data_IF_770040142814
#
_entry.id   IF_770040142814
#
_cell.length_a   1.000
_cell.length_b   1.000
_cell.length_c   1.000
_cell.angle_alpha   90.00
_cell.angle_beta   90.00
_cell.angle_gamma   90.00
#
_symmetry.space_group_name_H-M   'P 1'
#
loop_
_entity.id
_entity.type
_entity.pdbx_description
1 polymer ?
#
# COMPACT_ATOMS: atom_id res chain seq x y z
N UNK A 1 -40.99 -76.07 -47.71
CA UNK A 1 -41.43 -76.53 -46.61
C UNK A 1 -40.68 -75.57 -45.32
N UNK A 2 -40.52 -74.28 -45.44
CA UNK A 2 -39.50 -73.25 -44.69
C UNK A 2 -40.38 -72.57 -43.54
N UNK A 3 -39.60 -73.33 -42.07
CA UNK A 3 -40.02 -72.78 -41.06
C UNK A 3 -39.37 -71.49 -40.22
N UNK A 4 -40.47 -70.13 -40.78
CA UNK A 4 -40.02 -68.87 -40.14
C UNK A 4 -39.56 -69.00 -38.27
N UNK A 5 -38.50 -69.52 -38.03
CA UNK A 5 -38.00 -69.69 -36.44
C UNK A 5 -38.45 -67.50 -35.94
N UNK A 6 -39.21 -67.19 -35.48
CA UNK A 6 -39.88 -66.02 -34.30
C UNK A 6 -39.19 -65.94 -33.51
N UNK A 7 -37.73 -65.28 -33.21
CA UNK A 7 -37.14 -65.02 -31.79
C UNK A 7 -37.84 -63.85 -31.05
N UNK A 8 -38.18 -63.99 -30.18
CA UNK A 8 -38.86 -63.27 -29.22
C UNK A 8 -37.50 -62.36 -28.72
N UNK A 9 -38.01 -60.77 -29.05
CA UNK A 9 -37.25 -59.97 -28.34
C UNK A 9 -38.10 -59.51 -26.80
N UNK A 10 -37.44 -60.00 -26.02
CA UNK A 10 -37.10 -59.24 -24.93
C UNK A 10 -36.49 -58.13 -24.53
N UNK A 11 -37.80 -57.16 -24.84
CA UNK A 11 -37.28 -55.20 -24.36
C UNK A 11 -36.95 -54.46 -23.35
N UNK A 12 -35.80 -55.42 -22.73
CA UNK A 12 -35.35 -54.85 -21.55
C UNK A 12 -34.99 -53.41 -21.21
N UNK A 13 -36.17 -52.92 -20.56
CA UNK A 13 -36.40 -51.80 -20.43
C UNK A 13 -35.05 -50.93 -19.66
N UNK A 14 -34.65 -50.13 -19.59
CA UNK A 14 -33.40 -49.74 -18.60
C UNK A 14 -34.37 -48.77 -17.61
N UNK A 15 -34.30 -48.68 -16.44
CA UNK A 15 -34.90 -48.24 -15.43
C UNK A 15 -34.14 -47.15 -15.70
N UNK A 16 -34.71 -45.67 -15.84
CA UNK A 16 -34.56 -44.50 -14.91
C UNK A 16 -34.25 -44.45 -13.70
N UNK A 17 -32.94 -44.68 -13.16
CA UNK A 17 -33.46 -44.31 -11.81
C UNK A 17 -33.90 -43.04 -11.50
N UNK A 18 -34.46 -42.68 -10.18
CA UNK A 18 -35.47 -41.67 -9.81
C UNK A 18 -34.22 -40.67 -10.07
N UNK A 19 -34.17 -39.42 -10.29
CA UNK A 19 -33.82 -37.63 -10.13
C UNK A 19 -34.24 -37.74 -8.61
N UNK A 20 -33.27 -37.69 -7.99
CA UNK A 20 -33.84 -36.95 -5.86
C UNK A 20 -33.24 -35.65 -6.74
N UNK A 21 -34.46 -34.74 -6.45
CA UNK A 21 -34.04 -33.14 -6.26
C UNK A 21 -33.99 -32.68 -5.30
N UNK A 22 -33.02 -31.63 -5.19
CA UNK A 22 -32.76 -30.50 -3.76
C UNK A 22 -33.80 -30.53 -2.67
N UNK A 23 -33.82 -30.94 -1.73
CA UNK A 23 -35.12 -30.56 -0.83
C UNK A 23 -34.85 -29.01 -0.32
N UNK A 24 -35.86 -28.20 -0.19
CA UNK A 24 -35.81 -27.15 0.75
C UNK A 24 -35.21 -27.13 1.82
N UNK A 25 -35.28 -27.88 2.34
CA UNK A 25 -34.58 -28.70 4.15
C UNK A 25 -33.12 -28.85 3.95
N UNK A 26 -32.56 -28.88 2.64
CA UNK A 26 -30.84 -29.22 2.77
C UNK A 26 -30.76 -28.11 2.45
N UNK A 27 -30.90 -26.87 1.50
CA UNK A 27 -30.88 -25.63 1.37
C UNK A 27 -30.47 -25.02 2.56
N UNK A 28 -31.73 -25.03 3.49
CA UNK A 28 -31.92 -24.46 4.70
C UNK A 28 -30.95 -24.67 5.52
N UNK A 29 -30.35 -25.75 5.96
CA UNK A 29 -29.38 -26.13 6.60
C UNK A 29 -27.60 -25.70 5.79
N UNK A 30 -27.44 -26.01 5.20
CA UNK A 30 -26.57 -25.36 4.24
C UNK A 30 -25.96 -23.93 4.40
N UNK A 31 -27.51 -23.21 4.58
CA UNK A 31 -27.40 -21.41 4.39
C UNK A 31 -27.03 -21.09 5.79
N UNK A 32 -27.89 -22.40 6.73
CA UNK A 32 -27.39 -21.81 8.64
C UNK A 32 -25.69 -22.03 8.58
N UNK A 33 -25.32 -23.06 8.22
CA UNK A 33 -24.13 -22.93 8.29
C UNK A 33 -22.79 -22.46 7.61
N UNK A 34 -23.41 -21.80 5.91
CA UNK A 34 -22.40 -20.87 5.66
C UNK A 34 -22.33 -19.29 6.35
N UNK A 35 -24.06 -19.32 7.16
CA UNK A 35 -23.82 -17.78 7.66
C UNK A 35 -23.28 -17.81 9.01
N UNK A 36 -23.32 -18.88 9.83
CA UNK A 36 -22.80 -18.99 11.02
C UNK A 36 -21.32 -18.99 10.67
N UNK A 37 -20.78 -19.60 9.68
CA UNK A 37 -19.03 -20.02 8.99
C UNK A 37 -18.46 -17.80 8.92
N UNK A 38 -19.62 -17.60 7.97
CA UNK A 38 -19.11 -16.17 7.81
C UNK A 38 -19.58 -15.15 9.15
N UNK A 39 -20.17 -15.61 9.64
CA UNK A 39 -20.36 -14.58 11.05
C UNK A 39 -19.38 -14.09 11.49
N UNK A 40 -18.33 -15.44 11.67
CA UNK A 40 -16.95 -15.52 13.01
C UNK A 40 -15.42 -15.17 11.51
N UNK A 41 -15.76 -15.50 10.43
CA UNK A 41 -14.60 -15.12 8.92
C UNK A 41 -14.70 -13.37 9.31
N UNK A 42 -15.47 -12.66 8.88
CA UNK A 42 -15.40 -11.61 8.53
C UNK A 42 -14.80 -10.85 8.94
N UNK A 43 -15.29 -10.47 10.38
CA UNK A 43 -14.30 -9.74 11.03
C UNK A 43 -12.79 -10.31 11.45
N UNK A 44 -12.60 -11.26 11.49
CA UNK A 44 -11.09 -11.99 11.16
C UNK A 44 -10.32 -11.45 9.97
N UNK A 45 -11.04 -11.61 9.18
CA UNK A 45 -10.67 -11.47 7.20
C UNK A 45 -10.23 -10.15 7.02
N UNK A 46 -10.98 -8.86 7.90
CA UNK A 46 -11.10 -7.57 7.69
C UNK A 46 -9.86 -7.27 8.44
N UNK A 47 -9.78 -7.97 9.63
CA UNK A 47 -8.33 -7.20 10.45
C UNK A 47 -7.03 -7.72 10.35
N UNK A 48 -6.98 -8.48 9.41
CA UNK A 48 -6.29 -9.21 8.56
C UNK A 48 -5.89 -8.22 6.79
N UNK A 49 -6.81 -7.88 6.62
CA UNK A 49 -6.66 -6.86 4.90
C UNK A 49 -5.63 -5.26 6.01
N UNK A 50 -7.03 -5.39 6.95
CA UNK A 50 -6.30 -3.73 7.67
C UNK A 50 -4.72 -3.77 8.36
N UNK A 51 -4.02 -5.11 8.85
CA UNK A 51 -3.06 -5.25 9.08
C UNK A 51 -1.94 -5.37 7.55
N UNK A 52 -2.35 -6.00 6.76
CA UNK A 52 -1.66 -6.35 5.21
C UNK A 52 -1.71 -4.58 4.44
N UNK A 53 -2.60 -3.73 4.84
CA UNK A 53 -2.44 -2.43 4.44
C UNK A 53 -1.57 -1.34 5.11
N UNK A 54 -1.61 -1.66 6.67
CA UNK A 54 -0.14 -1.73 7.49
C UNK A 54 0.82 -1.62 6.79
N UNK A 55 0.99 -3.29 6.80
CA UNK A 55 2.47 -3.60 6.54
C UNK A 55 3.16 -2.82 5.10
N UNK A 56 2.34 -3.22 3.83
CA UNK A 56 1.95 -2.10 2.51
C UNK A 56 2.96 -0.70 2.72
N UNK A 57 2.29 0.26 3.54
CA UNK A 57 2.38 1.33 3.59
C UNK A 57 4.06 1.35 4.63
N UNK A 58 4.16 0.55 5.77
CA UNK A 58 5.67 1.24 6.60
C UNK A 58 6.74 -0.09 5.53
N UNK A 59 6.66 -0.88 4.68
CA UNK A 59 7.32 -0.82 2.93
C UNK A 59 7.38 0.04 2.38
N UNK A 60 6.89 0.43 1.75
CA UNK A 60 6.52 1.87 1.18
C UNK A 60 7.28 2.70 2.16
N UNK A 61 6.86 3.54 2.59
CA UNK A 61 7.82 4.40 3.79
C UNK A 61 9.46 3.77 3.92
N UNK A 62 9.68 2.81 4.27
CA UNK A 62 10.76 2.24 4.39
C UNK A 62 11.54 2.10 2.84
N UNK A 63 11.27 1.65 1.87
CA UNK A 63 11.77 1.19 0.58
C UNK A 63 12.23 2.84 -0.11
N UNK A 64 11.80 3.97 -0.03
CA UNK A 64 11.55 5.42 -0.24
C UNK A 64 12.45 6.02 0.60
N UNK A 65 12.89 5.71 2.43
CA UNK A 65 13.91 6.47 2.78
C UNK A 65 14.84 5.60 2.75
N UNK A 66 15.12 4.15 2.18
CA UNK A 66 16.11 3.44 1.60
C UNK A 66 16.80 3.84 0.55
N UNK A 67 15.98 4.35 -0.10
CA UNK A 67 16.41 4.87 -1.72
C UNK A 67 16.58 6.09 -1.70
N UNK A 68 16.15 6.82 -1.07
CA UNK A 68 16.74 8.13 -0.29
C UNK A 68 18.19 8.41 -0.12
N UNK A 69 18.73 7.47 0.73
CA UNK A 69 19.98 7.27 1.47
C UNK A 69 20.88 6.75 0.29
N UNK A 70 20.67 6.16 -0.44
CA UNK A 70 20.86 5.34 -1.37
C UNK A 70 21.52 6.56 -2.49
N UNK A 71 20.70 7.82 -2.97
CA UNK A 71 20.51 8.49 -3.76
C UNK A 71 21.43 9.57 -2.54
N UNK A 72 21.62 9.95 -1.57
CA UNK A 72 22.79 10.67 -1.46
C UNK A 72 23.70 10.20 -1.01
N UNK A 73 24.13 8.78 -0.74
CA UNK A 73 25.42 8.25 -1.10
C UNK A 73 26.07 8.43 -2.80
N UNK A 74 25.42 8.46 -2.93
CA UNK A 74 25.83 8.70 -4.85
C UNK A 74 26.00 10.12 -5.44
N UNK A 75 24.90 10.93 -5.11
CA UNK A 75 24.83 12.33 -5.74
C UNK A 75 25.20 13.11 -4.71
N UNK A 76 25.38 12.65 -3.43
CA UNK A 76 26.08 13.99 -1.98
C UNK A 76 25.07 14.85 -1.54
N UNK A 77 23.76 14.42 -2.16
CA UNK A 77 23.10 16.00 -1.99
C UNK A 77 21.46 15.19 -1.80
N UNK A 78 20.57 15.82 -1.02
CA UNK A 78 19.21 14.91 -0.83
C UNK A 78 18.28 15.11 -1.90
N UNK A 79 17.41 14.28 -1.90
CA UNK A 79 16.53 14.37 -3.16
C UNK A 79 15.39 15.45 -3.09
N UNK A 80 14.96 16.07 -3.89
CA UNK A 80 13.60 17.32 -3.63
C UNK A 80 12.30 16.55 -3.88
N UNK A 81 12.13 15.30 -4.85
CA UNK A 81 11.27 15.10 -5.36
C UNK A 81 11.64 13.40 -5.59
N UNK A 82 10.31 12.49 -4.68
CA UNK A 82 10.53 11.53 -4.86
C UNK A 82 10.76 10.83 -6.49
N UNK A 83 10.47 11.19 -7.05
CA UNK A 83 10.56 11.13 -8.58
C UNK A 83 12.33 11.25 -8.71
N UNK A 84 12.82 11.51 -8.06
CA UNK A 84 14.51 11.68 -8.38
C UNK A 84 15.08 10.25 -7.95
N UNK A 85 14.50 9.28 -7.43
CA UNK A 85 14.83 8.21 -6.61
C UNK A 85 14.53 7.27 -7.84
N UNK A 86 13.39 7.56 -9.12
CA UNK A 86 13.57 6.77 -9.99
C UNK A 86 13.64 7.19 -11.52
N UNK A 87 13.90 8.07 -11.80
CA UNK A 87 14.43 9.09 -12.93
C UNK A 87 15.52 9.87 -12.34
N UNK A 88 16.52 9.99 -13.91
CA UNK A 88 17.70 10.33 -13.89
C UNK A 88 17.44 12.01 -13.30
N UNK A 89 17.88 12.65 -12.75
CA UNK A 89 17.73 13.94 -11.78
C UNK A 89 18.91 14.16 -13.18
N UNK A 90 18.62 15.99 -13.25
CA UNK A 90 18.67 16.83 -13.94
C UNK A 90 19.56 18.29 -13.73
N UNK A 91 19.51 19.48 -14.52
CA UNK A 91 20.17 20.40 -14.01
C UNK A 91 18.83 21.48 -13.72
N UNK A 92 18.02 20.82 -13.96
CA UNK A 92 16.79 21.85 -13.68
C UNK A 92 16.20 21.44 -12.12
N UNK A 93 16.15 20.22 -11.49
CA UNK A 93 16.02 19.63 -10.81
C UNK A 93 16.54 20.04 -9.16
N UNK A 94 15.94 20.47 -8.33
CA UNK A 94 16.31 21.15 -7.19
C UNK A 94 16.56 19.82 -5.77
N UNK A 95 17.21 20.18 -5.24
CA UNK A 95 17.47 19.67 -3.94
C UNK A 95 16.33 20.04 -2.92
N UNK A 96 15.95 19.29 -1.83
CA UNK A 96 15.19 19.54 -0.57
C UNK A 96 15.91 20.93 0.01
N UNK A 97 16.86 21.35 -0.54
CA UNK A 97 17.60 22.58 0.18
C UNK A 97 17.00 23.75 -0.82
N UNK A 98 16.30 23.58 -1.98
CA UNK A 98 15.86 24.75 -2.83
C UNK A 98 17.42 25.03 -3.68
N UNK A 99 18.10 24.09 -3.60
CA UNK A 99 19.49 24.19 -4.79
C UNK A 99 19.59 23.09 -5.67
N UNK A 100 19.44 23.61 -7.14
CA UNK A 100 19.63 23.12 -8.10
C UNK A 100 20.82 21.78 -8.15
N UNK A 101 20.71 20.94 -8.93
CA UNK A 101 21.99 20.05 -8.80
C UNK A 101 22.90 20.13 -10.01
N UNK A 102 24.25 20.93 -9.91
CA UNK A 102 25.30 21.06 -10.98
C UNK A 102 25.52 19.78 -11.78
N UNK A 103 26.13 20.07 -12.98
CA UNK A 103 26.55 18.82 -14.04
C UNK A 103 27.41 18.04 -13.46
N UNK A 104 28.03 18.08 -12.36
CA UNK A 104 28.74 17.06 -12.35
C UNK A 104 28.23 16.16 -10.94
N UNK A 105 27.16 16.24 -10.19
CA UNK A 105 26.05 15.78 -9.71
C UNK A 105 24.93 14.78 -10.42
N UNK A 106 24.93 15.76 -11.15
CA UNK A 106 23.45 14.49 -11.88
C UNK A 106 24.23 13.78 -12.78
N UNK A 107 25.52 13.76 -12.96
CA UNK A 107 26.30 12.20 -13.72
C UNK A 107 26.86 11.43 -12.63
N UNK A 108 26.68 11.56 -11.23
CA UNK A 108 26.90 10.59 -10.34
C UNK A 108 25.52 9.75 -10.03
N UNK A 109 24.57 10.35 -10.65
CA UNK A 109 23.54 9.15 -10.07
C UNK A 109 23.31 7.77 -10.86
N UNK A 110 23.75 6.75 -10.31
CA UNK A 110 23.54 5.39 -10.58
C UNK A 110 22.83 4.28 -10.84
N UNK A 111 21.45 4.57 -10.83
CA UNK A 111 20.74 3.80 -11.14
C UNK A 111 18.87 4.28 -10.52
N UNK A 112 17.89 3.96 -10.74
CA UNK A 112 16.73 4.10 -9.72
C UNK A 112 17.16 3.50 -8.55
N UNK A 113 16.94 4.25 -7.61
CA UNK A 113 17.01 3.55 -6.24
C UNK A 113 15.72 3.08 -5.72
N UNK A 114 14.33 3.03 -6.11
CA UNK A 114 13.02 1.99 -6.04
C UNK A 114 12.78 1.55 -7.11
N UNK A 115 12.49 -0.19 -7.23
CA UNK A 115 11.95 -1.03 -8.25
C UNK A 115 10.33 -0.86 -8.68
N UNK A 116 10.14 0.41 -8.23
CA UNK A 116 8.64 1.41 -8.44
C UNK A 116 8.97 2.63 -8.91
N UNK A 117 8.53 2.53 -10.81
CA UNK A 117 8.33 4.09 -11.14
C UNK A 117 6.83 4.70 -10.58
N UNK A 118 8.26 6.21 -9.95
CA UNK A 118 6.84 7.03 -9.38
C UNK A 118 7.02 8.62 -10.34
N UNK A 119 5.89 8.48 -10.69
CA UNK A 119 5.75 9.61 -12.22
C UNK A 119 5.37 10.89 -11.85
N UNK A 120 5.89 11.94 -12.39
CA UNK A 120 5.66 13.58 -12.73
C UNK A 120 3.95 13.15 -12.99
N UNK A 121 3.32 13.98 -12.18
CA UNK A 121 1.92 14.68 -12.82
C UNK A 121 0.77 14.00 -11.49
N UNK A 122 0.71 14.84 -10.94
CA UNK A 122 0.27 14.61 -9.60
C UNK A 122 -0.84 12.86 -9.73
N UNK A 123 0.07 11.73 -10.12
CA UNK A 123 -0.26 10.56 -9.88
C UNK A 123 0.05 10.30 -8.25
N UNK A 124 -1.59 10.63 -7.65
CA UNK A 124 -1.27 10.00 -6.24
C UNK A 124 -0.83 8.60 -6.40
N UNK A 125 0.04 8.14 -5.52
CA UNK A 125 0.70 6.93 -5.71
C UNK A 125 -0.63 5.96 -4.35
N UNK A 126 -1.10 5.24 -4.64
CA UNK A 126 -2.21 4.46 -3.70
C UNK A 126 -1.65 3.51 -3.19
N UNK A 127 -1.14 3.65 -1.75
CA UNK A 127 -0.60 2.60 -0.91
C UNK A 127 -1.64 2.44 0.06
N UNK A 128 -0.97 1.34 1.20
CA UNK A 128 -2.15 0.95 2.17
C UNK A 128 -3.15 2.03 2.73
N UNK A 129 -4.55 1.70 3.01
CA UNK A 129 -5.25 2.61 3.51
C UNK A 129 -6.08 3.95 2.74
N UNK A 130 -6.17 3.87 1.65
CA UNK A 130 -6.62 4.78 0.98
C UNK A 130 -5.28 5.63 0.86
N UNK A 131 -4.13 5.71 1.38
CA UNK A 131 -3.16 6.70 1.64
C UNK A 131 -2.35 6.69 0.22
N UNK A 132 -1.98 8.17 0.19
CA UNK A 132 -1.58 8.44 -1.45
C UNK A 132 -0.57 9.08 -1.09
N UNK A 133 0.89 8.60 -1.59
CA UNK A 133 2.15 9.33 -1.47
C UNK A 133 2.33 10.54 -2.34
N UNK A 134 2.79 11.45 -1.89
CA UNK A 134 2.82 12.43 -2.20
C UNK A 134 4.03 12.96 -2.86
N UNK A 135 4.20 13.73 -4.18
CA UNK A 135 5.53 13.42 -4.93
C UNK A 135 7.14 14.22 -4.35
N UNK A 136 6.49 15.49 -3.87
CA UNK A 136 7.12 16.29 -3.04
C UNK A 136 7.82 15.67 -1.72
N UNK A 137 8.82 15.76 -1.64
CA UNK A 137 9.19 15.92 -0.42
C UNK A 137 9.07 17.08 0.40
N UNK A 138 9.14 17.16 1.90
CA UNK A 138 8.78 18.37 2.38
C UNK A 138 10.30 18.11 3.63
N UNK A 139 10.63 19.44 4.02
CA UNK A 139 11.65 19.64 5.18
C UNK A 139 10.62 20.21 6.22
N UNK A 140 10.59 18.94 7.38
CA UNK A 140 9.79 19.27 8.31
C UNK A 140 10.46 19.69 9.69
N UNK A 141 10.08 20.63 10.89
CA UNK A 141 11.20 20.48 11.98
C UNK A 141 10.44 19.79 13.04
N UNK A 142 11.42 18.93 14.00
CA UNK A 142 10.65 18.07 14.66
C UNK A 142 10.46 18.95 15.89
N UNK A 143 11.01 19.91 16.29
CA UNK A 143 10.08 20.61 17.57
C UNK A 143 8.86 21.25 17.45
N UNK A 144 8.65 21.67 16.41
CA UNK A 144 7.42 22.52 15.56
C UNK A 144 6.71 21.79 14.94
N UNK A 145 6.91 20.78 14.87
CA UNK A 145 6.09 19.75 13.54
C UNK A 145 5.57 21.06 11.85
N UNK A 146 5.82 22.10 12.06
CA UNK A 146 6.17 22.86 10.96
C UNK A 146 6.54 22.04 9.52
N UNK A 147 6.57 21.74 8.34
CA UNK A 147 7.25 21.49 7.29
C UNK A 147 7.04 23.10 6.31
N UNK A 148 8.14 22.83 6.07
CA UNK A 148 8.36 24.22 4.58
C UNK A 148 9.03 22.82 3.64
N UNK A 149 9.20 23.43 2.69
CA UNK A 149 10.12 23.67 1.10
C UNK A 149 11.66 24.01 1.38
N UNK A 150 11.89 24.57 2.43
CA UNK A 150 13.04 25.19 2.85
C UNK A 150 13.29 25.39 4.26
N UNK A 151 14.36 24.38 4.78
CA UNK A 151 14.61 24.52 6.28
C UNK A 151 14.57 23.20 6.80
N UNK A 152 15.98 23.18 6.97
CA UNK A 152 16.71 22.16 7.50
C UNK A 152 16.40 21.15 8.81
N UNK A 153 15.86 19.94 8.85
CA UNK A 153 16.32 19.13 9.96
C UNK A 153 15.67 18.06 9.61
N UNK A 154 14.30 17.51 8.72
CA UNK A 154 14.32 16.22 8.49
C UNK A 154 13.55 15.99 6.64
N UNK A 155 14.06 15.05 6.11
CA UNK A 155 13.41 15.19 4.83
C UNK A 155 12.30 14.03 5.49
N UNK A 156 10.91 14.29 5.02
CA UNK A 156 9.72 14.25 5.02
C UNK A 156 9.19 13.48 4.13
N UNK A 157 8.29 12.23 4.20
CA UNK A 157 7.58 11.85 3.27
C UNK A 157 6.16 11.72 3.77
N UNK A 158 4.92 12.39 2.69
CA UNK A 158 4.06 12.87 3.06
C UNK A 158 2.72 11.79 2.73
N UNK A 159 1.76 11.21 3.02
CA UNK A 159 0.75 10.52 2.49
C UNK A 159 -0.62 11.40 2.88
N UNK A 160 -1.31 11.60 1.85
CA UNK A 160 -2.58 12.01 2.12
C UNK A 160 -3.79 11.07 1.95
N UNK A 161 -5.23 11.63 2.36
CA UNK A 161 -5.86 10.68 2.68
C UNK A 161 -5.95 9.51 3.79
N UNK A 162 -5.11 9.90 4.78
CA UNK A 162 -4.92 8.63 6.06
C UNK A 162 -5.71 9.16 6.82
N UNK A 163 -6.82 8.56 6.91
CA UNK A 163 -7.75 8.37 8.45
C UNK A 163 -6.56 8.20 9.58
N UNK A 164 -7.80 8.92 10.81
CA UNK A 164 -6.78 8.76 12.03
C UNK A 164 -6.88 7.34 12.63
N UNK A 165 -7.66 6.08 12.33
CA UNK A 165 -7.65 4.68 12.74
C UNK A 165 -6.25 4.45 12.32
N UNK A 166 -6.22 4.41 10.23
CA UNK A 166 -5.03 3.54 9.99
C UNK A 166 -3.81 4.72 10.21
N UNK A 167 -3.47 5.50 10.53
CA UNK A 167 -2.22 6.33 11.28
C UNK A 167 -2.15 5.45 12.83
N UNK A 168 -2.86 5.02 13.72
CA UNK A 168 -3.08 5.06 15.00
C UNK A 168 -1.81 3.65 14.94
N UNK A 169 -3.02 3.08 14.11
CA UNK A 169 -1.73 1.49 13.83
C UNK A 169 -0.33 1.28 12.82
N UNK A 170 -0.33 2.35 11.89
CA UNK A 170 0.90 2.77 11.31
C UNK A 170 1.98 3.00 12.21
N UNK A 171 1.54 4.11 13.31
CA UNK A 171 1.98 4.75 14.18
C UNK A 171 2.68 3.40 15.10
N UNK A 172 1.82 2.24 15.91
CA UNK A 172 2.08 1.93 16.63
C UNK A 172 3.30 0.43 16.12
N UNK A 173 3.74 0.41 14.70
CA UNK A 173 4.37 -0.03 14.28
C UNK A 173 5.29 0.60 13.94
N UNK A 174 5.67 1.77 13.83
CA UNK A 174 6.37 2.79 13.52
C UNK A 174 7.53 2.63 14.42
N UNK A 175 6.52 3.58 15.73
CA UNK A 175 7.25 4.21 16.90
C UNK A 175 7.02 3.40 17.61
N UNK A 176 5.95 2.32 18.12
CA UNK A 176 6.30 0.96 19.04
C UNK A 176 4.71 1.11 19.97
N UNK A 177 4.97 0.63 20.78
CA UNK A 177 3.21 0.63 21.58
C UNK A 177 3.30 2.09 22.66
N UNK A 178 2.62 2.80 22.62
CA UNK A 178 2.14 3.82 23.59
C UNK A 178 2.12 5.58 23.56
N UNK A 179 1.99 5.55 21.91
CA UNK A 179 2.80 7.00 21.29
C UNK A 179 1.88 7.08 20.26
N UNK A 180 0.33 6.78 19.94
CA UNK A 180 -0.14 7.24 19.13
C UNK A 180 -1.00 8.61 19.66
N UNK A 181 0.70 9.50 19.28
CA UNK A 181 0.39 11.27 19.60
C UNK A 181 0.93 11.41 18.11
N UNK A 182 0.03 11.97 17.38
CA UNK A 182 0.37 12.75 16.34
C UNK A 182 0.83 13.98 16.25
N UNK A 183 1.83 14.38 17.17
CA UNK A 183 2.63 15.59 17.78
C UNK A 183 3.68 15.11 18.06
N UNK A 184 4.06 13.75 18.37
CA UNK A 184 5.37 13.32 18.62
C UNK A 184 5.71 11.85 18.18
N UNK A 185 7.13 11.86 17.80
CA UNK A 185 7.42 10.55 17.10
C UNK A 185 7.98 10.94 16.11
N UNK A 186 8.30 9.79 15.18
CA UNK A 186 8.94 9.74 13.45
C UNK A 186 7.33 10.10 12.21
N UNK A 187 6.55 9.48 12.87
CA UNK A 187 5.17 9.77 12.43
C UNK A 187 4.77 10.42 12.52
N UNK A 188 4.01 11.82 11.96
CA UNK A 188 3.09 12.57 12.75
C UNK A 188 1.54 13.00 11.68
N UNK A 189 0.62 13.45 12.50
CA UNK A 189 -0.76 13.60 11.94
C UNK A 189 -0.94 14.74 12.06
N UNK A 190 -1.74 15.27 10.54
CA UNK A 190 -2.40 16.64 11.16
C UNK A 190 -3.88 16.25 10.45
N UNK A 191 -4.67 16.90 11.01
CA UNK A 191 -6.43 16.99 10.74
C UNK A 191 -6.45 18.64 9.39
N UNK A 192 -6.01 18.74 8.76
CA UNK A 192 -6.00 19.80 7.77
C UNK A 192 -5.99 19.49 6.63
N UNK A 193 -7.92 20.11 5.97
CA UNK A 193 -8.61 19.55 4.62
C UNK A 193 -8.13 18.47 4.48
N UNK A 194 -6.80 17.74 3.89
CA UNK A 194 -6.91 16.47 3.50
C UNK A 194 -6.14 15.69 4.74
N UNK A 195 -6.43 14.63 5.35
CA UNK A 195 -6.07 13.72 6.44
C UNK A 195 -4.68 13.51 6.37
N UNK A 196 -3.23 13.86 6.48
CA UNK A 196 -2.08 13.64 6.36
C UNK A 196 -1.18 13.31 7.56
N UNK A 197 -0.72 12.01 6.61
CA UNK A 197 0.47 11.68 8.19
C UNK A 197 2.22 11.79 7.08
N UNK A 198 2.54 12.47 8.07
CA UNK A 198 4.16 12.77 7.99
C UNK A 198 5.39 11.48 8.28
N UNK A 199 5.77 10.99 7.42
CA UNK A 199 7.18 10.22 7.94
C UNK A 199 8.45 10.79 8.29
N UNK A 200 9.00 11.48 9.38
CA UNK A 200 10.08 12.16 9.17
C UNK A 200 11.49 10.69 9.17
N UNK A 201 12.03 10.42 7.70
CA UNK A 201 13.00 9.83 7.42
C UNK A 201 14.07 9.90 7.77
N UNK A 202 15.04 11.22 7.39
CA UNK A 202 16.34 11.12 7.60
C UNK A 202 16.71 12.40 7.78
N UNK A 203 17.57 12.52 8.80
CA UNK A 203 18.02 14.08 9.23
C UNK A 203 18.76 14.59 8.16
N UNK A 204 18.73 15.77 7.87
CA UNK A 204 19.27 16.82 6.72
C UNK A 204 20.24 17.33 7.43
N UNK A 205 21.68 17.28 7.31
CA UNK A 205 22.59 18.46 8.23
C UNK A 205 22.79 19.19 7.29
#
# INVERSE_FOLDING_TARGET
MTRTFAVPQRRGGVAALPRSGFTLAEILVILAIIATLAAVLVPTVTNQITKGQTARVVNDLTSIRTGSEAFVADVHRYPGDIEDLSIAITVADASITGSTYPTALTTMWDGPYLDRLLTTDGGELSTGHAGQLQDNFLSCDFSTGTCTTTGTKFLTIVLAEVDLAAFNEIDLVIDGVGQADSTAGKVRWTAAGDDTLKYLAIPVN
#
